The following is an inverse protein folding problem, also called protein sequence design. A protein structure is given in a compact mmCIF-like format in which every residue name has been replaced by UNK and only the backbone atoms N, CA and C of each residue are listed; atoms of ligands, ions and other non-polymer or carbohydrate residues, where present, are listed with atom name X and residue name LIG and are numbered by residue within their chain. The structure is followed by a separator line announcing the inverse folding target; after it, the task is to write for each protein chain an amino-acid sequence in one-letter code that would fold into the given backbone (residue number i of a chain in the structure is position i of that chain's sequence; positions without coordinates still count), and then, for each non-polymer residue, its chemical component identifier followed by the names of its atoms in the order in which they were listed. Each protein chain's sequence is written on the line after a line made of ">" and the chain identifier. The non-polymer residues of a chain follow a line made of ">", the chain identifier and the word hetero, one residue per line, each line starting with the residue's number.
data_IF_525159432049
#
_entry.id   IF_525159432049
#
_cell.length_a   1.000
_cell.length_b   1.000
_cell.length_c   1.000
_cell.angle_alpha   90.00
_cell.angle_beta   90.00
_cell.angle_gamma   90.00
#
_symmetry.space_group_name_H-M   'P 1'
#
loop_
_entity.id
_entity.type
_entity.pdbx_description
1 polymer ?
#
# COMPACT_ATOMS: atom_id res chain seq x y z
N UNK A 1 -10.18 -11.02 -2.69
CA UNK A 1 -8.91 -10.58 -2.22
C UNK A 1 -8.17 -10.66 -3.48
N UNK A 2 -7.37 -9.10 -2.97
CA UNK A 2 -6.22 -8.73 -4.33
C UNK A 2 -5.00 -8.84 -3.98
N UNK A 3 -4.31 -9.49 -4.49
CA UNK A 3 -2.61 -9.49 -4.18
C UNK A 3 -1.62 -9.40 -4.99
N UNK A 4 -1.16 -8.41 -5.21
CA UNK A 4 0.06 -8.31 -5.88
C UNK A 4 1.57 -7.77 -5.50
N UNK A 5 2.22 -7.21 -6.01
CA UNK A 5 4.10 -7.04 -5.66
C UNK A 5 4.02 -6.03 -4.57
N UNK A 6 4.25 -6.07 -3.18
CA UNK A 6 4.03 -4.84 -2.48
C UNK A 6 2.65 -4.27 -2.04
N UNK A 7 1.02 -5.21 -2.35
CA UNK A 7 0.31 -4.67 -1.55
C UNK A 7 -0.38 -3.50 -2.46
N UNK A 8 0.12 -3.33 -3.07
CA UNK A 8 -0.04 -1.84 -4.33
C UNK A 8 -1.45 -1.42 -4.64
N UNK A 9 -1.68 -0.07 -4.33
CA UNK A 9 -3.28 0.19 -5.05
C UNK A 9 -2.71 1.32 -5.56
N UNK A 10 -2.70 1.55 -7.05
CA UNK A 10 -2.39 2.60 -7.40
C UNK A 10 -3.36 3.69 -7.24
N UNK A 11 -2.80 5.27 -7.40
CA UNK A 11 -4.16 6.69 -7.55
C UNK A 11 -5.47 6.12 -8.63
N UNK A 12 -6.02 6.73 -8.23
CA UNK A 12 -7.27 6.16 -9.32
C UNK A 12 -6.79 6.62 -11.00
N UNK A 13 -7.22 5.60 -11.64
CA UNK A 13 -7.36 6.18 -13.51
C UNK A 13 -8.63 5.62 -13.73
N UNK A 14 -9.15 6.37 -14.48
CA UNK A 14 -10.35 5.87 -15.64
C UNK A 14 -10.14 4.31 -16.32
N UNK A 15 -9.04 4.01 -16.69
CA UNK A 15 -8.47 3.14 -17.14
C UNK A 15 -8.72 1.25 -16.72
N UNK A 16 -9.16 0.54 -17.40
CA UNK A 16 -9.84 -1.19 -17.31
C UNK A 16 -8.68 -1.62 -16.29
N UNK A 17 -8.20 -1.42 -14.73
CA UNK A 17 -7.03 -2.10 -14.03
C UNK A 17 -7.53 -3.15 -13.25
N UNK A 18 -7.10 -4.30 -13.05
CA UNK A 18 -7.88 -5.32 -12.14
C UNK A 18 -7.66 -4.94 -10.51
N UNK A 19 -6.83 -3.82 -10.33
CA UNK A 19 -6.90 -3.42 -8.97
C UNK A 19 -7.86 -2.67 -8.63
N UNK A 20 -8.23 -0.99 -9.64
CA UNK A 20 -9.78 -0.41 -9.56
C UNK A 20 -10.88 -1.50 -9.90
N UNK A 21 -10.63 -2.24 -10.56
CA UNK A 21 -12.11 -2.69 -11.39
C UNK A 21 -12.54 -3.79 -9.71
N UNK A 22 -11.65 -4.56 -8.96
CA UNK A 22 -12.19 -5.06 -7.91
C UNK A 22 -12.20 -4.14 -6.73
N UNK A 23 -11.97 -2.83 -6.37
CA UNK A 23 -11.99 -1.71 -5.33
C UNK A 23 -13.78 -1.65 -5.55
N UNK A 24 -13.21 -1.07 -6.92
CA UNK A 24 -14.63 -0.27 -7.72
C UNK A 24 -16.22 -1.49 -7.00
N UNK A 25 -15.86 -2.63 -7.63
CA UNK A 25 -16.73 -3.88 -7.70
C UNK A 25 -17.26 -4.29 -5.90
N UNK A 26 -16.16 -4.24 -4.97
CA UNK A 26 -15.95 -4.06 -3.23
C UNK A 26 -17.04 -3.16 -2.84
N UNK A 27 -16.85 -2.00 -3.18
CA UNK A 27 -17.68 -1.26 -2.82
C UNK A 27 -18.36 -0.52 -3.37
N UNK A 28 -18.95 -1.04 -4.24
CA UNK A 28 -20.02 -0.20 -5.16
C UNK A 28 -21.15 -1.17 -5.51
N UNK A 29 -20.92 -3.00 -5.16
CA UNK A 29 -21.91 -3.99 -5.58
C UNK A 29 -21.58 -4.42 -4.29
N UNK A 30 -20.63 -5.20 -3.85
CA UNK A 30 -20.50 -6.28 -2.90
C UNK A 30 -20.92 -4.98 -1.38
N UNK A 31 -21.04 -3.56 -1.23
CA UNK A 31 -21.58 -2.51 -0.22
C UNK A 31 -20.02 -3.13 0.83
N UNK A 32 -19.01 -3.64 0.94
CA UNK A 32 -18.09 -3.88 2.25
C UNK A 32 -17.95 -3.06 2.74
N UNK A 33 -18.08 -2.98 4.45
CA UNK A 33 -17.72 -1.71 5.57
C UNK A 33 -16.39 -1.86 5.65
N UNK A 34 -15.23 -2.27 5.33
CA UNK A 34 -14.07 -2.68 5.81
C UNK A 34 -13.01 -2.84 4.45
N UNK A 35 -11.98 -2.21 3.96
CA UNK A 35 -11.04 -2.52 2.97
C UNK A 35 -9.81 -2.66 4.75
N UNK A 36 -9.24 -3.28 4.55
CA UNK A 36 -7.76 -3.66 4.78
C UNK A 36 -6.77 -3.56 3.90
N UNK A 37 -5.48 -2.94 3.47
CA UNK A 37 -4.28 -2.57 3.34
C UNK A 37 -3.54 -3.98 4.33
N UNK A 38 -2.84 -4.93 3.55
CA UNK A 38 -2.16 -5.57 4.55
C UNK A 38 -0.91 -5.41 3.75
N UNK A 39 0.69 -4.96 4.77
CA UNK A 39 2.01 -5.27 4.01
C UNK A 39 2.12 -6.63 5.17
N UNK A 40 3.99 -6.98 4.82
CA UNK A 40 4.29 -7.28 5.43
C UNK A 40 5.63 -7.34 6.09
N UNK A 41 6.28 -7.68 6.94
CA UNK A 41 7.43 -7.64 7.43
C UNK A 41 8.00 -8.67 5.82
N UNK A 42 9.95 -8.17 5.84
CA UNK A 42 10.56 -8.96 4.78
C UNK A 42 10.00 -8.51 3.30
N UNK A 43 9.31 -7.71 3.24
CA UNK A 43 8.50 -7.49 1.84
C UNK A 43 9.61 -7.32 0.90
N UNK A 44 9.97 -8.30 0.10
CA UNK A 44 10.51 -8.30 -1.34
C UNK A 44 10.69 -7.08 -2.20
N UNK A 45 9.20 -6.42 -2.39
CA UNK A 45 9.02 -5.14 -3.11
C UNK A 45 9.28 -4.30 -2.95
N UNK A 46 8.88 -4.22 -1.52
CA UNK A 46 9.63 -3.04 -0.46
C UNK A 46 11.41 -2.80 -0.55
N UNK A 47 11.46 -3.95 -0.14
CA UNK A 47 13.37 -4.31 -0.48
C UNK A 47 13.78 -3.48 -2.10
N UNK A 48 12.79 -4.20 -2.86
CA UNK A 48 13.30 -3.29 -4.24
C UNK A 48 13.23 -2.09 -4.81
N UNK A 49 12.05 -1.62 -3.97
CA UNK A 49 12.12 -0.12 -3.95
C UNK A 49 12.86 0.86 -3.28
N UNK A 50 13.77 0.26 -2.36
CA UNK A 50 14.93 0.72 -1.62
C UNK A 50 16.60 0.18 -2.54
N UNK A 51 16.45 -0.59 -2.77
CA UNK A 51 17.54 -1.12 -3.99
C UNK A 51 16.99 -1.29 -5.34
N UNK A 52 16.34 -0.40 -5.97
CA UNK A 52 16.00 -0.86 -7.45
C UNK A 52 17.11 -1.47 -8.32
N UNK A 53 18.68 -1.53 -7.85
CA UNK A 53 19.56 -1.93 -8.38
C UNK A 53 19.25 -4.07 -9.06
N UNK A 54 19.37 -3.94 -10.28
CA UNK A 54 18.97 -5.52 -10.63
C UNK A 54 17.16 -5.09 -11.28
N UNK A 55 16.61 -4.68 -11.45
CA UNK A 55 15.34 -4.36 -11.69
C UNK A 55 15.52 -4.22 -13.84
N UNK A 56 16.42 -4.43 -14.07
CA UNK A 56 16.62 -3.76 -15.69
C UNK A 56 15.99 -4.97 -16.13
N UNK A 57 16.12 -5.98 -16.14
CA UNK A 57 15.69 -7.30 -16.69
C UNK A 57 13.81 -7.67 -16.22
N UNK A 58 13.72 -6.82 -15.19
CA UNK A 58 11.88 -6.94 -14.82
C UNK A 58 11.23 -5.73 -15.34
N UNK A 59 11.36 -5.16 -16.00
CA UNK A 59 10.76 -3.70 -16.51
C UNK A 59 9.29 -3.22 -15.83
N UNK A 60 8.14 -4.42 -16.44
CA UNK A 60 7.07 -4.10 -15.50
C UNK A 60 6.68 -4.37 -13.92
N UNK A 61 8.07 -5.08 -13.05
CA UNK A 61 8.05 -4.78 -11.64
C UNK A 61 8.44 -3.27 -11.60
N UNK A 62 9.77 -2.73 -12.02
CA UNK A 62 10.28 -1.32 -12.08
C UNK A 62 9.68 -0.77 -12.04
N UNK A 63 8.14 -0.65 -13.05
CA UNK A 63 7.41 0.73 -13.11
C UNK A 63 6.43 0.35 -12.22
N UNK A 64 5.81 -0.99 -11.70
CA UNK A 64 4.67 -1.34 -10.78
C UNK A 64 5.66 -0.58 -9.15
N UNK A 65 6.87 -0.54 -9.10
CA UNK A 65 7.14 -0.13 -7.92
C UNK A 65 7.30 0.94 -7.53
N UNK A 66 7.52 2.07 -8.74
CA UNK A 66 6.71 3.22 -9.04
C UNK A 66 5.90 4.13 -7.81
N UNK A 67 4.48 3.22 -7.99
CA UNK A 67 3.36 3.65 -6.91
C UNK A 67 4.16 3.58 -5.14
N UNK A 68 5.65 3.24 -4.99
CA UNK A 68 6.15 3.16 -3.73
C UNK A 68 7.22 4.85 -3.72
N UNK A 69 7.43 5.17 -4.27
CA UNK A 69 8.01 6.47 -4.61
C UNK A 69 7.71 7.39 -3.57
N UNK A 70 6.09 8.02 -3.44
CA UNK A 70 5.93 9.15 -2.43
C UNK A 70 6.06 8.30 -1.02
N UNK A 71 5.74 6.49 -0.35
CA UNK A 71 6.44 6.38 0.50
C UNK A 71 7.55 6.04 1.00
N UNK A 72 8.75 6.00 0.15
CA UNK A 72 9.90 5.90 0.61
C UNK A 72 10.32 7.55 0.69
N UNK A 73 10.06 8.73 -0.59
CA UNK A 73 9.81 10.36 0.21
C UNK A 73 9.75 10.31 1.54
N UNK A 74 8.62 9.49 2.34
CA UNK A 74 8.13 10.26 3.54
C UNK A 74 9.28 9.63 4.40
N UNK A 75 9.56 8.26 4.22
CA UNK A 75 10.74 7.37 4.69
C UNK A 75 11.97 8.34 4.80
N UNK A 76 12.38 8.79 4.03
CA UNK A 76 13.78 9.63 4.21
C UNK A 76 13.90 10.65 4.65
N UNK A 77 12.52 11.80 4.51
CA UNK A 77 12.31 13.20 5.12
C UNK A 77 12.34 12.96 6.19
N UNK A 78 11.18 11.63 7.13
CA UNK A 78 10.83 11.55 8.97
C UNK A 78 11.80 10.94 9.30
N UNK A 79 12.72 9.78 8.57
CA UNK A 79 13.26 9.02 9.09
C UNK A 79 15.01 8.92 8.41
N UNK A 80 15.51 10.08 8.33
CA UNK A 80 16.62 9.66 7.56
C UNK A 80 18.02 8.92 8.32
N UNK A 81 18.06 8.89 9.26
CA UNK A 81 18.94 8.08 10.21
C UNK A 81 19.22 6.47 10.77
N UNK A 82 17.87 6.15 9.73
CA UNK A 82 17.66 4.77 10.23
C UNK A 82 18.78 3.59 9.54
N UNK A 83 18.87 2.67 10.14
CA UNK A 83 19.57 1.55 9.77
C UNK A 83 18.76 0.74 8.35
N UNK A 84 19.59 0.29 7.30
CA UNK A 84 18.99 -0.59 6.67
C UNK A 84 17.44 -1.34 7.34
N UNK A 85 17.57 -2.14 8.03
CA UNK A 85 16.90 -3.12 8.30
C UNK A 85 15.67 -2.00 9.15
N UNK A 86 15.86 -1.63 9.67
CA UNK A 86 14.99 -0.65 10.33
C UNK A 86 14.37 0.44 9.18
N UNK A 87 14.90 0.93 8.08
CA UNK A 87 14.48 2.16 6.95
C UNK A 87 13.21 0.61 5.90
N UNK A 88 13.76 -0.31 6.06
CA UNK A 88 13.16 -1.42 5.05
C UNK A 88 11.52 -1.97 5.89
N UNK A 89 11.80 -1.53 7.67
CA UNK A 89 10.66 -2.20 8.19
C UNK A 89 9.45 -0.37 7.81
N UNK A 90 10.48 0.20 8.21
CA UNK A 90 9.22 1.70 8.03
C UNK A 90 9.05 1.82 6.39
N UNK A 91 9.75 1.59 5.61
CA UNK A 91 8.97 1.71 4.23
C UNK A 91 8.09 0.89 3.94
N UNK A 92 8.13 -0.61 4.73
CA UNK A 92 6.58 -1.62 4.36
C UNK A 92 5.68 -0.83 5.73
N UNK A 93 5.84 -0.06 6.70
CA UNK A 93 4.75 0.93 6.99
C UNK A 93 3.99 1.96 6.29
N UNK A 94 5.08 2.85 5.52
CA UNK A 94 4.56 4.04 5.04
C UNK A 94 3.96 3.59 3.75
N UNK A 95 4.81 2.53 2.87
CA UNK A 95 4.12 1.86 2.00
C UNK A 95 2.13 1.86 1.79
N UNK A 96 1.97 0.92 3.44
CA UNK A 96 0.57 0.77 3.84
C UNK A 96 -0.28 2.04 3.79
N UNK A 97 -0.05 3.32 4.79
CA UNK A 97 -0.61 4.58 4.90
C UNK A 97 -0.37 4.97 3.58
N UNK A 98 0.70 5.26 2.16
CA UNK A 98 0.23 5.55 0.99
C UNK A 98 -0.53 4.79 0.35
N UNK A 99 -1.09 3.53 0.58
CA UNK A 99 -1.80 2.57 -0.28
C UNK A 99 -3.11 3.09 0.04
N UNK A 100 -3.01 3.42 1.57
CA UNK A 100 -4.42 3.79 2.15
C UNK A 100 -4.82 5.53 1.04
N UNK A 101 -3.97 6.06 1.22
CA UNK A 101 -4.10 7.13 0.55
C UNK A 101 -4.56 7.66 -0.43
N UNK A 102 -3.72 6.37 -1.71
CA UNK A 102 -4.34 5.80 -2.93
C UNK A 102 -5.69 5.77 -2.84
N UNK A 103 -6.13 4.30 -2.56
CA UNK A 103 -7.64 4.03 -1.70
C UNK A 103 -8.30 5.04 -2.03
N UNK A 104 -8.02 6.36 -1.15
CA UNK A 104 -9.20 8.10 -0.64
C UNK A 104 -9.51 8.27 -2.43
N UNK A 105 -8.45 7.94 -3.58
CA UNK A 105 -8.93 8.91 -4.26
C UNK A 105 -10.20 8.00 -5.74
N UNK A 106 -10.13 6.43 -5.05
CA UNK A 106 -11.24 6.01 -5.78
C UNK A 106 -12.63 6.25 -5.54
N UNK A 107 -13.64 6.77 -6.48
CA UNK A 107 -14.66 7.34 -6.31
C UNK A 107 -15.35 7.36 -5.72
N UNK A 108 -16.00 5.30 -5.56
CA UNK A 108 -16.61 4.94 -4.71
C UNK A 108 -16.14 4.44 -3.09
N UNK A 109 -14.72 4.67 -3.05
CA UNK A 109 -13.70 4.74 -1.88
C UNK A 109 -14.33 5.82 -1.14
N UNK A 110 -14.19 7.12 -1.51
CA UNK A 110 -14.08 8.53 -1.46
C UNK A 110 -15.78 8.89 -0.83
N UNK A 111 -16.56 8.23 -1.84
CA UNK A 111 -17.41 8.69 -0.80
C UNK A 111 -18.35 8.04 -0.17
N UNK A 112 -17.92 6.45 -0.02
CA UNK A 112 -18.38 5.53 1.11
C UNK A 112 -17.68 6.04 2.60
N UNK A 113 -16.63 5.99 2.60
CA UNK A 113 -15.72 6.85 3.78
C UNK A 113 -15.85 8.27 3.66
N UNK A 114 -16.43 9.47 3.50
CA UNK A 114 -17.33 10.46 3.84
C UNK A 114 -18.32 10.69 4.12
N UNK A 115 -19.46 9.43 4.16
CA UNK A 115 -20.34 8.95 4.75
C UNK A 115 -20.44 7.90 6.17
N UNK A 116 -18.87 7.88 5.86
CA UNK A 116 -18.83 7.03 7.58
C UNK A 116 -19.07 5.38 7.05
N UNK A 117 -19.34 5.09 5.93
CA UNK A 117 -19.80 4.12 5.60
C UNK A 117 -19.04 2.80 4.96
N UNK A 118 -17.35 2.91 4.93
CA UNK A 118 -16.97 2.37 4.50
C UNK A 118 -15.17 2.65 5.95
N UNK A 119 -14.77 1.92 6.14
CA UNK A 119 -13.74 2.24 6.95
C UNK A 119 -12.44 1.66 6.28
N UNK A 120 -11.04 2.29 6.19
CA UNK A 120 -9.86 2.01 5.78
C UNK A 120 -8.87 1.78 6.74
N UNK A 121 -8.21 0.43 6.79
CA UNK A 121 -7.33 0.02 8.22
C UNK A 121 -6.30 -0.54 7.44
N UNK A 122 -5.10 0.30 7.75
CA UNK A 122 -3.64 -0.27 7.64
C UNK A 122 -3.31 -1.50 8.53
N UNK A 123 -2.50 -2.38 8.06
CA UNK A 123 -2.14 -3.48 8.60
C UNK A 123 -0.85 -3.95 8.42
N UNK A 124 0.15 -4.48 9.13
CA UNK A 124 1.23 -5.35 9.17
C UNK A 124 1.56 -6.66 9.69
N UNK A 125 1.50 -7.60 8.91
CA UNK A 125 1.94 -8.90 9.30
C UNK A 125 3.24 -9.18 9.70
N UNK A 126 3.80 -9.59 10.51
CA UNK A 126 4.96 -9.99 11.30
C UNK A 126 5.28 -11.55 11.05
N UNK A 127 6.08 -11.95 9.56
CA UNK A 127 6.18 -13.37 9.65
C UNK A 127 6.84 -14.01 10.36
N UNK A 128 8.18 -13.37 10.96
CA UNK A 128 8.78 -14.09 12.62
C UNK A 128 7.73 -14.30 13.90
N UNK A 129 6.99 -13.56 14.04
CA UNK A 129 6.25 -12.78 15.03
C UNK A 129 4.85 -13.99 15.02
N UNK A 130 4.05 -13.84 13.43
CA UNK A 130 3.06 -14.19 13.75
C UNK A 130 1.95 -13.14 13.50
N UNK A 131 2.34 -12.29 14.29
CA UNK A 131 1.41 -11.20 14.73
C UNK A 131 0.97 -10.33 13.72
N UNK A 132 -0.42 -9.10 13.82
CA UNK A 132 -0.41 -8.50 13.22
C UNK A 132 -0.48 -6.72 13.72
N UNK A 133 0.43 -5.88 13.69
CA UNK A 133 0.35 -5.05 13.97
C UNK A 133 -0.55 -4.14 13.30
N UNK A 134 -1.61 -3.51 13.64
CA UNK A 134 -2.62 -2.53 13.26
C UNK A 134 -1.74 -1.06 13.10
N UNK A 135 -2.21 -0.39 12.20
CA UNK A 135 -0.93 1.29 12.14
C UNK A 135 -2.68 2.06 12.20
N UNK A 136 -2.26 2.77 13.61
CA UNK A 136 -3.43 4.15 13.51
C UNK A 136 -3.32 5.24 12.20
N UNK A 137 -4.29 5.56 11.62
CA UNK A 137 -4.64 6.55 10.85
C UNK A 137 -3.56 7.76 11.97
N UNK A 138 -2.60 8.38 10.58
CA UNK A 138 -2.05 10.18 11.51
C UNK A 138 -2.81 10.68 11.30
N UNK A 139 -3.19 11.34 12.40
CA UNK A 139 -4.18 12.74 12.74
C UNK A 139 -4.22 13.26 11.69
#
# INVERSE_FOLDING_TARGET
>A
VIRNAGNIVPPYDPSPEGVTATIEYAVAVLEVPSIIVCGHTLCGAMKAALEPDGLDTVPSVRDWIQYVAPARLAVDELHPLLDPDARWLELVKQNVLQQLRNLKTHPWVAARTATGRLRLEGWVYELESKRVLRLLPLP
#
